data_IF_951806524148
#
_entry.id   IF_951806524148
#
_cell.length_a   1.000
_cell.length_b   1.000
_cell.length_c   1.000
_cell.angle_alpha   90.00
_cell.angle_beta   90.00
_cell.angle_gamma   90.00
#
_symmetry.space_group_name_H-M   'P 1'
#
loop_
_entity.id
_entity.type
_entity.pdbx_description
1 polymer ?
#
# COMPACT_ATOMS: atom_id res chain seq x y z
N UNK A 1 23.51 49.77 -46.17
CA UNK A 1 23.00 49.46 -44.57
C UNK A 1 22.72 50.35 -43.70
N UNK A 2 21.46 50.28 -43.22
CA UNK A 2 20.58 49.62 -42.45
C UNK A 2 19.27 49.61 -42.55
N UNK A 3 18.77 47.86 -42.89
CA UNK A 3 17.08 47.33 -43.31
C UNK A 3 16.12 47.88 -42.54
N UNK A 4 15.10 47.87 -43.36
CA UNK A 4 13.48 48.76 -43.20
C UNK A 4 12.78 47.72 -42.07
N UNK A 5 11.25 48.43 -41.69
CA UNK A 5 10.33 47.99 -41.11
C UNK A 5 9.31 49.02 -41.32
N UNK A 6 8.52 48.41 -42.60
CA UNK A 6 7.51 49.28 -42.88
C UNK A 6 6.40 48.57 -42.14
N UNK A 7 5.60 49.03 -41.20
CA UNK A 7 4.49 48.61 -40.71
C UNK A 7 3.49 48.67 -41.94
N UNK A 8 2.74 47.58 -42.23
CA UNK A 8 2.29 47.36 -43.64
C UNK A 8 0.62 47.65 -43.36
N UNK A 9 -0.42 48.48 -42.98
CA UNK A 9 -1.65 48.55 -43.00
C UNK A 9 -2.21 50.29 -43.99
N UNK A 10 -1.51 50.15 -45.60
CA UNK A 10 -1.78 50.95 -46.13
C UNK A 10 -1.77 50.62 -47.38
N UNK A 11 -2.53 49.92 -48.06
CA UNK A 11 -3.00 49.65 -49.24
C UNK A 11 -4.71 49.71 -49.54
N UNK A 12 -4.68 51.01 -50.35
CA UNK A 12 -6.09 52.07 -50.55
C UNK A 12 -6.00 51.01 -52.74
N UNK A 13 -6.56 50.30 -52.59
CA UNK A 13 -6.71 49.85 -54.17
C UNK A 13 -8.08 50.90 -54.39
N UNK A 14 -7.74 51.10 -56.19
CA UNK A 14 -8.83 51.83 -56.25
C UNK A 14 -10.13 51.35 -56.76
N UNK A 15 -11.40 52.18 -55.37
CA UNK A 15 -12.89 50.85 -55.95
C UNK A 15 -13.09 50.23 -55.04
N UNK A 16 -12.72 50.27 -53.07
CA UNK A 16 -13.36 50.31 -52.24
C UNK A 16 -13.23 51.50 -51.01
N UNK A 17 -15.06 51.25 -50.66
CA UNK A 17 -15.50 51.99 -49.63
C UNK A 17 -14.63 51.94 -48.53
N UNK A 18 -14.46 53.36 -47.78
CA UNK A 18 -13.65 54.18 -46.93
C UNK A 18 -14.46 53.32 -45.67
N UNK A 19 -14.11 52.40 -45.04
CA UNK A 19 -14.46 52.03 -43.96
C UNK A 19 -13.53 52.82 -43.01
N UNK A 20 -13.91 54.65 -42.18
CA UNK A 20 -13.19 54.55 -41.38
C UNK A 20 -13.43 53.07 -39.69
N UNK A 21 -12.82 52.73 -40.01
CA UNK A 21 -12.67 51.91 -38.71
C UNK A 21 -12.06 52.62 -37.41
N UNK A 22 -12.74 52.54 -35.84
CA UNK A 22 -12.27 53.89 -35.33
C UNK A 22 -11.15 53.32 -34.35
N UNK A 23 -10.30 54.07 -33.61
CA UNK A 23 -9.26 54.07 -33.67
C UNK A 23 -9.39 53.33 -31.94
N UNK A 24 -10.72 52.66 -31.92
CA UNK A 24 -10.61 52.22 -30.35
C UNK A 24 -10.90 50.48 -30.93
N UNK A 25 -12.01 50.40 -32.30
CA UNK A 25 -11.73 48.85 -32.51
C UNK A 25 -10.76 48.57 -32.86
N UNK A 26 -9.64 49.57 -33.31
CA UNK A 26 -8.30 48.45 -33.97
C UNK A 26 -7.62 48.47 -32.36
N UNK A 27 -7.59 49.13 -31.62
CA UNK A 27 -7.05 48.48 -30.02
C UNK A 27 -7.57 47.52 -29.30
N UNK A 28 -9.01 47.63 -29.56
CA UNK A 28 -9.82 45.78 -29.12
C UNK A 28 -9.10 44.96 -29.96
N UNK A 29 -8.85 45.38 -30.96
CA UNK A 29 -8.59 44.13 -31.90
C UNK A 29 -7.26 43.36 -31.46
N UNK A 30 -5.78 44.52 -31.22
CA UNK A 30 -4.85 44.72 -30.59
C UNK A 30 -5.23 43.70 -29.11
N UNK A 31 -5.79 44.19 -28.46
CA UNK A 31 -6.01 43.85 -26.86
C UNK A 31 -6.34 42.09 -26.85
N UNK A 32 -7.22 41.80 -28.10
CA UNK A 32 -7.87 40.98 -28.35
C UNK A 32 -6.64 40.00 -28.64
N UNK A 33 -6.15 40.07 -29.93
CA UNK A 33 -5.09 39.37 -30.05
C UNK A 33 -3.90 38.95 -29.31
N UNK A 34 -3.40 40.34 -28.04
CA UNK A 34 -3.28 40.09 -27.04
C UNK A 34 -2.87 39.10 -25.93
N UNK A 35 -4.41 39.11 -25.33
CA UNK A 35 -5.22 37.81 -24.49
C UNK A 35 -5.19 36.52 -25.03
N UNK A 36 -5.40 36.36 -26.28
CA UNK A 36 -5.60 34.93 -26.88
C UNK A 36 -4.10 34.40 -27.15
N UNK A 37 -3.07 35.90 -27.55
CA UNK A 37 -1.19 34.61 -27.47
C UNK A 37 -1.10 34.30 -25.80
N UNK A 38 -1.24 35.35 -24.85
CA UNK A 38 -1.25 34.92 -23.73
C UNK A 38 -1.63 33.74 -22.80
N UNK A 39 -3.16 33.31 -23.52
CA UNK A 39 -3.75 32.37 -23.11
C UNK A 39 -3.22 31.02 -23.97
N UNK A 40 -2.90 31.24 -25.01
CA UNK A 40 -2.05 29.90 -26.13
C UNK A 40 -1.06 29.46 -25.34
N UNK A 41 -0.15 30.94 -24.69
CA UNK A 41 1.38 30.82 -24.04
C UNK A 41 1.31 29.99 -22.58
N UNK A 42 0.14 30.40 -21.73
CA UNK A 42 -0.14 29.82 -20.64
C UNK A 42 -0.60 28.51 -21.14
N UNK A 43 -1.71 28.03 -21.73
CA UNK A 43 -2.02 26.31 -22.19
C UNK A 43 -1.08 25.62 -22.75
N UNK A 44 0.07 26.24 -23.61
CA UNK A 44 1.34 25.62 -23.80
C UNK A 44 2.09 25.47 -22.37
N UNK A 45 2.35 26.34 -21.91
CA UNK A 45 3.17 26.03 -20.58
C UNK A 45 2.90 25.38 -19.72
N UNK A 46 1.36 25.29 -19.54
CA UNK A 46 0.41 24.35 -18.53
C UNK A 46 0.54 22.72 -18.96
N UNK A 47 0.35 22.91 -20.76
CA UNK A 47 0.52 21.29 -21.13
C UNK A 47 1.76 20.83 -21.20
N UNK A 48 2.96 21.57 -21.08
CA UNK A 48 4.21 21.10 -21.21
C UNK A 48 4.75 20.60 -19.46
N UNK A 49 4.05 21.67 -18.65
CA UNK A 49 4.54 21.38 -17.16
C UNK A 49 2.91 20.30 -16.80
N UNK A 50 2.26 20.18 -17.18
CA UNK A 50 1.14 18.99 -17.10
C UNK A 50 1.42 17.79 -17.78
N UNK A 51 3.04 17.71 -17.73
CA UNK A 51 3.37 16.25 -17.18
C UNK A 51 3.08 16.23 -15.58
N UNK A 52 1.99 16.73 -15.25
CA UNK A 52 1.50 16.52 -13.98
C UNK A 52 0.87 14.59 -13.84
N UNK A 53 1.95 14.10 -13.18
CA UNK A 53 1.75 13.00 -12.16
C UNK A 53 0.63 12.20 -12.91
N UNK A 54 0.40 11.66 -14.44
CA UNK A 54 0.53 9.93 -14.76
C UNK A 54 1.75 9.38 -13.71
N UNK A 55 1.87 9.64 -12.59
CA UNK A 55 2.75 8.55 -11.94
C UNK A 55 3.09 7.05 -12.93
N UNK A 56 3.76 6.72 -12.98
CA UNK A 56 4.33 5.67 -14.24
C UNK A 56 3.92 4.40 -13.61
N UNK A 57 2.65 4.14 -14.12
CA UNK A 57 2.08 2.83 -13.82
C UNK A 57 2.75 2.04 -15.14
N UNK A 58 3.98 2.12 -15.20
CA UNK A 58 4.61 0.98 -16.28
C UNK A 58 5.42 0.99 -14.63
N UNK A 59 5.02 -0.06 -14.21
CA UNK A 59 5.34 -1.29 -14.07
C UNK A 59 7.21 -1.61 -14.10
N UNK A 60 7.47 -1.12 -13.21
CA UNK A 60 9.12 -1.40 -12.88
C UNK A 60 9.05 -1.14 -11.17
N UNK A 61 7.73 -1.56 -9.85
CA UNK A 61 7.48 -1.80 -9.14
C UNK A 61 7.47 -3.11 -8.81
N UNK A 62 8.05 -3.97 -9.62
CA UNK A 62 7.40 -5.75 -9.41
C UNK A 62 9.32 -6.23 -8.63
N UNK A 63 10.31 -5.38 -8.93
CA UNK A 63 11.86 -5.61 -8.69
C UNK A 63 11.75 -5.20 -6.85
N UNK A 64 11.18 -4.24 -6.21
CA UNK A 64 10.62 -3.96 -5.12
C UNK A 64 9.98 -4.21 -4.10
N UNK A 65 8.81 -5.38 -4.75
CA UNK A 65 8.02 -5.84 -3.54
C UNK A 65 8.00 -7.34 -3.34
N UNK A 66 8.59 -7.81 -2.01
CA UNK A 66 8.98 -8.89 -1.69
C UNK A 66 7.65 -9.56 -1.82
N UNK A 67 8.34 -11.07 -2.60
CA UNK A 67 7.19 -12.12 -2.50
C UNK A 67 7.50 -13.34 -1.84
N UNK A 68 8.65 -12.86 -0.78
CA UNK A 68 8.71 -13.61 0.23
C UNK A 68 7.53 -14.63 1.15
N UNK A 69 7.27 -15.74 1.33
CA UNK A 69 6.21 -16.05 1.71
C UNK A 69 5.43 -15.39 3.43
N UNK A 70 6.54 -15.09 3.87
CA UNK A 70 6.24 -14.18 5.12
C UNK A 70 5.59 -12.97 4.56
N UNK A 71 6.45 -12.03 3.71
CA UNK A 71 5.84 -10.72 3.38
C UNK A 71 4.32 -10.98 2.83
N UNK A 72 4.22 -12.14 2.25
CA UNK A 72 2.99 -12.53 1.26
C UNK A 72 1.77 -12.58 2.46
N UNK A 73 2.03 -13.43 3.34
CA UNK A 73 1.35 -13.69 4.84
C UNK A 73 1.34 -12.77 5.81
N UNK A 74 2.27 -11.74 5.90
CA UNK A 74 2.02 -10.49 7.07
C UNK A 74 1.57 -10.00 5.98
N UNK A 75 1.35 -9.39 4.62
CA UNK A 75 0.54 -8.71 3.97
C UNK A 75 -1.12 -9.16 3.65
N UNK A 76 -1.55 -10.55 3.68
CA UNK A 76 -3.00 -10.50 3.84
C UNK A 76 -3.31 -10.57 5.01
N UNK A 77 -2.26 -10.81 6.48
CA UNK A 77 -3.15 -10.72 7.14
C UNK A 77 -3.15 -9.11 7.80
N UNK A 78 -2.35 -8.56 7.15
CA UNK A 78 -2.63 -6.55 7.27
C UNK A 78 -4.22 -6.52 6.54
N UNK A 79 -3.66 -6.82 5.31
CA UNK A 79 -5.23 -6.14 4.56
C UNK A 79 -6.37 -6.88 5.24
N UNK A 80 -6.45 -8.10 5.81
CA UNK A 80 -8.11 -8.21 6.37
C UNK A 80 -8.06 -8.01 7.86
N UNK A 81 -7.43 -7.11 8.55
CA UNK A 81 -7.42 -6.24 9.44
C UNK A 81 -8.42 -5.10 9.26
N UNK A 82 -8.05 -4.37 7.68
CA UNK A 82 -8.09 -3.24 7.54
C UNK A 82 -9.16 -2.92 6.69
N UNK A 83 -10.65 -1.59 6.96
CA UNK A 83 -11.42 -1.47 6.20
C UNK A 83 -11.54 -0.09 4.87
N UNK A 84 -11.08 -0.71 3.74
CA UNK A 84 -10.51 -0.40 2.58
C UNK A 84 -11.56 1.15 2.34
N UNK A 85 -12.87 0.89 2.93
CA UNK A 85 -14.31 1.78 2.88
C UNK A 85 -13.47 2.71 3.61
N UNK A 86 -13.28 3.14 4.36
CA UNK A 86 -12.71 3.83 5.21
C UNK A 86 -11.69 5.03 4.75
N UNK A 87 -12.08 6.06 4.75
CA UNK A 87 -10.52 7.12 4.62
C UNK A 87 -9.49 7.17 5.77
N UNK A 88 -8.32 7.02 5.62
CA UNK A 88 -7.23 7.23 6.69
C UNK A 88 -6.68 8.63 7.42
N UNK A 89 -7.23 9.49 6.18
CA UNK A 89 -7.31 10.95 6.60
C UNK A 89 -7.97 11.30 7.84
N UNK A 90 -9.25 10.65 7.48
CA UNK A 90 -10.69 10.93 8.62
C UNK A 90 -10.48 10.30 9.55
N UNK A 91 -10.21 8.79 9.76
CA UNK A 91 -10.14 8.22 10.55
C UNK A 91 -9.51 6.90 10.55
N UNK A 92 -8.45 7.38 10.57
CA UNK A 92 -6.92 5.83 10.83
C UNK A 92 -7.33 4.84 11.41
N UNK A 93 -7.54 4.77 12.88
CA UNK A 93 -8.44 3.75 13.68
C UNK A 93 -9.06 3.16 12.84
N UNK A 94 -10.13 3.46 12.41
CA UNK A 94 -11.24 2.81 11.53
C UNK A 94 -10.73 2.10 10.28
N UNK A 95 -9.61 2.98 9.87
CA UNK A 95 -9.56 2.38 8.14
C UNK A 95 -8.02 0.80 8.53
N UNK A 96 -7.48 1.05 10.16
CA UNK A 96 -6.60 -0.46 10.48
C UNK A 96 -7.20 -1.37 10.87
N UNK A 97 -7.93 -0.66 11.69
CA UNK A 97 -9.03 -2.07 13.10
C UNK A 97 -9.88 -2.42 12.93
N UNK A 98 -10.99 -1.71 11.99
CA UNK A 98 -12.65 -1.99 12.16
C UNK A 98 -12.73 -3.34 11.96
N UNK A 99 -11.51 -3.97 10.61
CA UNK A 99 -12.13 -5.58 10.21
C UNK A 99 -11.92 -6.72 11.82
N UNK A 100 -10.56 -6.13 12.40
CA UNK A 100 -10.12 -6.95 13.42
C UNK A 100 -11.13 -6.66 14.23
N UNK A 101 -11.47 -5.49 15.02
CA UNK A 101 -12.37 -5.15 16.01
C UNK A 101 -13.99 -5.92 15.46
N UNK A 102 -14.20 -6.34 14.34
CA UNK A 102 -15.58 -7.17 13.57
C UNK A 102 -15.35 -8.61 13.82
N UNK A 103 -14.02 -9.33 13.96
CA UNK A 103 -13.38 -10.48 13.97
C UNK A 103 -13.51 -11.22 14.94
N UNK A 104 -13.34 -10.09 16.31
CA UNK A 104 -13.11 -10.17 17.76
C UNK A 104 -14.69 -10.63 18.56
N UNK A 105 -15.59 -9.79 17.55
CA UNK A 105 -16.80 -9.50 18.38
C UNK A 105 -18.07 -10.60 18.23
N UNK A 106 -17.43 -11.57 16.91
CA UNK A 106 -17.52 -12.56 16.53
C UNK A 106 -17.51 -13.97 17.45
N UNK A 107 -16.23 -13.37 18.32
CA UNK A 107 -15.78 -14.75 19.24
C UNK A 107 -16.34 -14.47 20.45
N UNK A 108 -17.30 -13.11 20.39
CA UNK A 108 -17.84 -13.17 21.95
C UNK A 108 -16.72 -12.04 23.29
N UNK A 109 -15.66 -11.74 22.69
CA UNK A 109 -14.61 -10.82 23.41
C UNK A 109 -13.77 -10.07 22.38
N UNK A 110 -13.86 -8.57 22.83
CA UNK A 110 -13.16 -7.83 21.79
C UNK A 110 -11.51 -8.48 22.69
N UNK A 111 -10.51 -8.78 21.80
CA UNK A 111 -9.48 -9.13 22.59
C UNK A 111 -7.99 -8.11 21.59
N UNK A 112 -7.38 -7.52 22.57
CA UNK A 112 -5.94 -7.20 21.48
C UNK A 112 -5.17 -8.11 21.16
N UNK A 113 -4.58 -7.29 20.16
CA UNK A 113 -3.24 -8.33 19.34
C UNK A 113 -2.70 -8.54 20.38
N UNK A 114 -2.30 -8.33 21.48
CA UNK A 114 -1.50 -8.82 22.74
C UNK A 114 -1.80 -9.63 23.28
N UNK A 115 -3.52 -9.96 23.38
CA UNK A 115 -4.19 -11.00 24.13
C UNK A 115 -4.20 -12.33 23.02
N UNK A 116 -4.18 -12.24 21.93
CA UNK A 116 -4.24 -13.17 20.99
C UNK A 116 -2.51 -13.45 20.99
N UNK A 117 -1.49 -12.75 20.64
CA UNK A 117 -0.01 -13.33 20.88
C UNK A 117 0.14 -13.99 21.93
N UNK A 118 -0.59 -12.95 23.50
CA UNK A 118 -0.37 -14.38 24.59
C UNK A 118 -0.83 -15.96 24.41
N UNK A 119 -2.05 -16.14 23.78
CA UNK A 119 -2.48 -16.89 23.56
C UNK A 119 -1.70 -17.71 22.83
N UNK A 120 -1.05 -17.21 21.95
CA UNK A 120 -0.72 -17.93 20.94
C UNK A 120 1.08 -18.48 21.66
N UNK A 121 1.29 -17.97 22.63
CA UNK A 121 2.86 -18.41 23.37
C UNK A 121 2.36 -19.11 24.15
N UNK A 122 1.55 -18.87 24.73
CA UNK A 122 1.12 -19.87 25.69
C UNK A 122 0.69 -21.28 25.43
N UNK A 123 -0.27 -21.51 24.38
CA UNK A 123 -0.16 -22.66 23.02
C UNK A 123 1.01 -23.17 23.04
N UNK A 124 1.68 -22.39 22.34
CA UNK A 124 2.95 -22.87 21.78
C UNK A 124 4.17 -23.80 22.93
N UNK A 125 3.98 -22.83 24.05
CA UNK A 125 4.56 -23.73 25.20
C UNK A 125 3.75 -24.72 25.54
N UNK A 126 2.35 -25.23 25.60
CA UNK A 126 1.99 -26.27 25.83
C UNK A 126 2.16 -26.96 25.19
N UNK A 127 2.36 -27.30 23.85
CA UNK A 127 2.25 -27.91 22.62
C UNK A 127 3.80 -28.74 23.36
N UNK A 128 4.76 -27.43 23.06
CA UNK A 128 6.06 -27.90 23.30
C UNK A 128 6.32 -29.01 24.65
N UNK A 129 5.82 -28.51 25.66
CA UNK A 129 5.94 -28.69 26.85
C UNK A 129 5.04 -30.48 26.94
N UNK A 130 4.11 -30.56 26.24
CA UNK A 130 3.32 -31.47 26.28
C UNK A 130 3.88 -32.64 25.51
N UNK A 131 4.95 -32.05 24.15
CA UNK A 131 5.72 -33.23 23.59
C UNK A 131 6.49 -33.63 24.51
N UNK A 132 7.23 -32.78 25.28
CA UNK A 132 8.52 -33.47 25.77
C UNK A 132 8.41 -33.83 26.99
N UNK A 133 7.21 -33.45 27.70
CA UNK A 133 6.50 -34.38 29.02
C UNK A 133 5.92 -36.29 27.93
N UNK A 134 5.59 -35.63 27.07
CA UNK A 134 4.98 -37.26 26.29
C UNK A 134 6.19 -37.92 25.99
N UNK A 135 7.38 -36.86 25.73
CA UNK A 135 8.78 -38.17 25.40
C UNK A 135 9.23 -38.73 26.37
N UNK A 136 9.24 -37.96 27.74
CA UNK A 136 9.55 -38.29 28.77
C UNK A 136 9.04 -39.42 29.55
N UNK A 137 7.23 -39.19 29.39
CA UNK A 137 6.34 -40.55 29.86
C UNK A 137 6.63 -41.53 29.26
N UNK A 138 6.73 -41.30 27.89
CA UNK A 138 6.71 -42.57 27.41
C UNK A 138 8.39 -43.22 27.58
N UNK A 139 9.34 -42.28 27.72
CA UNK A 139 10.76 -42.98 28.57
C UNK A 139 10.66 -43.78 29.73
N UNK A 140 10.33 -42.73 30.66
CA UNK A 140 9.75 -42.91 31.77
C UNK A 140 9.16 -44.42 31.77
N UNK A 141 8.16 -44.44 30.95
CA UNK A 141 7.18 -46.09 30.94
C UNK A 141 8.34 -47.00 30.14
N UNK A 142 9.00 -46.56 29.31
CA UNK A 142 10.28 -47.42 28.96
C UNK A 142 10.79 -48.20 30.14
N UNK A 143 11.85 -47.19 30.88
CA UNK A 143 12.57 -47.56 32.21
C UNK A 143 12.05 -47.99 33.30
N UNK A 144 10.52 -47.57 33.29
CA UNK A 144 10.02 -48.50 34.49
C UNK A 144 9.56 -49.82 34.08
N UNK A 145 9.77 -50.16 32.57
CA UNK A 145 9.37 -51.78 31.71
C UNK A 145 10.48 -52.03 32.39
N UNK A 146 12.06 -51.55 31.74
CA UNK A 146 13.17 -52.19 31.81
C UNK A 146 13.46 -52.44 33.44
N UNK A 147 13.15 -51.25 34.28
CA UNK A 147 13.59 -51.50 35.82
C UNK A 147 12.68 -52.90 36.65
N UNK A 148 11.37 -53.14 36.07
CA UNK A 148 10.46 -54.22 36.54
C UNK A 148 11.29 -55.39 36.00
N UNK A 149 12.03 -55.52 34.86
CA UNK A 149 12.35 -56.60 34.35
C UNK A 149 13.79 -56.62 34.89
N UNK A 150 14.62 -55.85 35.77
CA UNK A 150 15.66 -55.94 36.46
C UNK A 150 15.64 -56.27 37.64
N UNK A 151 14.54 -56.34 38.52
CA UNK A 151 13.49 -56.98 39.99
C UNK A 151 13.52 -58.72 39.63
N UNK A 152 13.79 -59.30 38.47
CA UNK A 152 13.03 -60.51 37.91
C UNK A 152 14.74 -61.78 37.72
N UNK A 153 15.53 -60.90 37.95
CA UNK A 153 16.58 -61.77 37.73
C UNK A 153 17.49 -62.07 38.77
N UNK A 154 16.90 -62.05 40.63
CA UNK A 154 17.78 -62.59 41.48
C UNK A 154 16.63 -63.91 41.95
N UNK A 155 16.33 -64.60 41.68
CA UNK A 155 16.24 -65.90 42.40
C UNK A 155 16.28 -67.43 41.14
N UNK A 156 17.08 -67.48 40.92
CA UNK A 156 17.67 -68.93 40.30
C UNK A 156 19.37 -69.05 40.56
N UNK A 157 19.79 -69.70 41.60
CA UNK A 157 21.13 -69.36 42.05
C UNK A 157 21.37 -69.48 43.00
N UNK A 158 21.02 -70.03 44.15
CA UNK A 158 20.85 -70.66 45.28
C UNK A 158 20.35 -71.90 46.04
N UNK A 159 21.29 -72.73 46.78
CA UNK A 159 20.65 -73.90 47.02
C UNK A 159 20.35 -75.08 46.00
N UNK A 160 21.38 -76.20 45.03
CA UNK A 160 21.73 -77.16 46.28
C UNK A 160 23.25 -77.33 45.63
#
# INVERSE_FOLDING_TARGET
MIYAFADDTDYCSPGSTCTITTTLEKRLLIILIIVIAIAIGLCLALAANSKGRTKKILINETSNVCLSPECISTAAHLLHSMDLNQEPCDDFYSFVCKNWIKDTYLVGEITTQFTRLDSNIHLRIKVHIMLKVNKFSVIQSMHNKKWSMCGKRERHGAFE
#
